data_IF_484912551186
#
_entry.id   IF_484912551186
#
_cell.length_a   1.000
_cell.length_b   1.000
_cell.length_c   1.000
_cell.angle_alpha   90.00
_cell.angle_beta   90.00
_cell.angle_gamma   90.00
#
_symmetry.space_group_name_H-M   'P 1'
#
loop_
_entity.id
_entity.type
_entity.pdbx_description
1 polymer ?
#
# COMPACT_ATOMS: atom_id res chain seq x y z
N UNK A 1 -1.68 -9.63 8.04
CA UNK A 1 -0.91 -9.22 6.92
C UNK A 1 -1.32 -8.16 6.14
N UNK A 2 -0.52 -7.38 6.06
CA UNK A 2 -0.65 -6.07 5.83
C UNK A 2 -0.11 -6.04 3.87
N UNK A 3 -0.65 -5.67 3.09
CA UNK A 3 -0.56 -5.74 1.81
C UNK A 3 -0.02 -4.33 0.62
N UNK A 4 0.86 -4.22 0.59
CA UNK A 4 1.08 -2.94 -0.39
C UNK A 4 0.88 -3.13 -1.60
N UNK A 5 -0.01 -2.43 -2.65
CA UNK A 5 -0.07 -2.92 -3.94
C UNK A 5 1.13 -2.12 -4.88
N UNK A 6 1.86 -2.87 -5.33
CA UNK A 6 2.76 -2.07 -6.40
C UNK A 6 2.55 -1.97 -7.64
N UNK A 7 1.29 -2.75 -7.77
CA UNK A 7 1.03 -2.74 -9.21
C UNK A 7 1.48 -4.53 -10.10
N UNK A 8 1.22 -4.45 -11.79
CA UNK A 8 1.26 -5.12 -11.88
C UNK A 8 2.36 -5.24 -13.23
N UNK A 9 3.72 -6.12 -12.93
CA UNK A 9 4.37 -6.13 -14.22
C UNK A 9 3.88 -6.59 -15.55
N UNK A 10 4.61 -5.74 -16.29
CA UNK A 10 4.75 -5.70 -17.87
C UNK A 10 6.36 -6.27 -18.47
N UNK A 11 5.94 -7.49 -18.54
CA UNK A 11 7.35 -8.85 -18.94
C UNK A 11 7.89 -9.29 -17.43
N UNK A 12 8.81 -9.20 -17.49
CA UNK A 12 10.23 -10.28 -16.40
C UNK A 12 9.55 -9.32 -15.08
N UNK A 13 8.99 -9.98 -14.04
CA UNK A 13 8.51 -10.19 -12.75
C UNK A 13 9.84 -9.69 -12.10
N UNK A 14 10.75 -10.26 -12.11
CA UNK A 14 12.22 -9.99 -11.24
C UNK A 14 12.55 -8.41 -11.31
N UNK A 15 12.63 -8.45 -12.96
CA UNK A 15 13.14 -7.16 -13.28
C UNK A 15 12.25 -5.99 -12.53
N UNK A 16 10.78 -5.73 -12.55
CA UNK A 16 9.58 -4.97 -12.09
C UNK A 16 9.82 -5.20 -10.51
N UNK A 17 10.30 -6.31 -9.38
CA UNK A 17 10.22 -6.04 -8.52
C UNK A 17 11.60 -5.37 -7.74
N UNK A 18 12.47 -5.76 -8.59
CA UNK A 18 14.52 -4.99 -8.35
C UNK A 18 14.29 -3.69 -8.70
N UNK A 19 13.38 -3.29 -9.69
CA UNK A 19 13.42 -2.06 -10.54
C UNK A 19 13.39 -0.97 -9.74
N UNK A 20 13.46 0.33 -9.70
CA UNK A 20 13.45 1.57 -8.89
C UNK A 20 11.71 1.84 -9.56
N UNK A 21 11.08 2.57 -8.50
CA UNK A 21 9.58 3.41 -9.25
C UNK A 21 10.12 4.75 -9.70
N UNK A 22 9.44 4.87 -10.88
CA UNK A 22 9.93 6.19 -11.80
C UNK A 22 8.75 7.44 -11.10
N UNK A 23 9.07 8.43 -12.23
CA UNK A 23 8.70 9.79 -11.28
C UNK A 23 6.85 9.74 -11.31
N UNK A 24 5.91 8.77 -12.03
CA UNK A 24 4.61 8.88 -11.26
C UNK A 24 4.24 8.07 -10.36
N UNK A 25 4.75 6.75 -10.08
CA UNK A 25 4.91 5.71 -9.64
C UNK A 25 5.50 6.25 -8.25
N UNK A 26 6.09 6.75 -8.22
CA UNK A 26 6.99 7.08 -7.14
C UNK A 26 6.25 7.95 -5.59
N UNK A 27 5.45 8.65 -6.05
CA UNK A 27 4.54 9.10 -5.10
C UNK A 27 3.49 8.45 -4.87
N UNK A 28 3.25 8.14 -5.36
CA UNK A 28 1.99 6.75 -5.13
C UNK A 28 2.35 5.94 -4.75
N UNK A 29 3.55 5.06 -4.37
CA UNK A 29 4.30 4.27 -3.19
C UNK A 29 4.06 5.12 -1.85
N UNK A 30 5.00 6.58 -1.90
CA UNK A 30 5.50 6.91 -1.07
C UNK A 30 3.79 7.32 -0.28
N UNK A 31 2.47 7.74 -0.68
CA UNK A 31 1.71 7.70 -0.21
C UNK A 31 1.18 6.76 0.43
N UNK A 32 0.95 5.29 -0.37
CA UNK A 32 0.84 3.95 0.32
C UNK A 32 1.86 3.29 1.36
N UNK A 33 3.13 4.11 1.31
CA UNK A 33 3.82 3.63 2.50
C UNK A 33 3.48 4.81 3.97
N UNK A 34 3.17 5.56 3.46
CA UNK A 34 2.44 6.11 4.85
C UNK A 34 1.07 5.87 5.51
N UNK A 35 0.44 5.98 4.72
CA UNK A 35 -0.64 5.00 4.75
C UNK A 35 -0.68 3.88 5.35
N UNK A 36 0.19 2.78 5.22
CA UNK A 36 0.71 1.53 5.77
C UNK A 36 1.05 1.87 7.16
N UNK A 37 2.31 2.59 7.48
CA UNK A 37 2.38 3.05 9.01
C UNK A 37 1.65 3.43 9.86
N UNK A 38 0.40 3.96 9.48
CA UNK A 38 -0.79 4.44 9.79
C UNK A 38 -1.55 3.38 10.30
N UNK A 39 -1.26 2.65 8.81
CA UNK A 39 -2.50 0.91 9.73
C UNK A 39 -1.26 0.30 10.65
N UNK A 40 -0.29 0.40 10.22
CA UNK A 40 0.44 -0.79 11.82
C UNK A 40 0.05 0.22 13.17
N UNK A 41 0.49 1.67 12.93
CA UNK A 41 -0.13 2.01 14.57
C UNK A 41 -1.33 1.83 14.78
N UNK A 42 -2.29 1.61 14.18
CA UNK A 42 -3.78 1.75 14.46
C UNK A 42 -3.62 0.24 14.53
N UNK A 43 -2.82 -0.66 13.78
CA UNK A 43 -3.44 -2.45 14.39
C UNK A 43 -2.74 -2.70 16.17
N UNK A 44 -1.58 -1.77 15.80
CA UNK A 44 -0.58 -1.92 17.59
C UNK A 44 -1.87 -1.33 18.46
N UNK A 45 -2.57 -0.50 18.54
CA UNK A 45 -2.85 0.21 19.40
C UNK A 45 -5.13 -0.14 19.18
N UNK A 46 -5.42 -0.51 18.61
CA UNK A 46 -6.66 -0.08 18.17
C UNK A 46 -7.00 -2.02 17.80
N UNK A 47 -6.34 -3.22 17.28
CA UNK A 47 -6.35 -4.43 16.84
C UNK A 47 -6.69 -4.52 15.12
N UNK A 48 -7.12 -5.51 14.72
CA UNK A 48 -7.27 -5.94 13.04
C UNK A 48 -8.70 -5.27 13.28
N UNK A 49 -9.60 -5.65 13.47
CA UNK A 49 -10.71 -5.48 13.44
C UNK A 49 -10.89 -3.69 12.91
N UNK A 50 -10.61 -3.07 13.91
CA UNK A 50 -10.63 -1.69 13.57
C UNK A 50 -9.87 -0.88 12.33
N UNK A 51 -8.69 -1.59 12.29
CA UNK A 51 -7.30 -1.36 11.13
C UNK A 51 -8.30 -1.33 9.88
N UNK A 52 -8.68 -3.06 9.69
CA UNK A 52 -9.49 -3.23 8.79
C UNK A 52 -10.16 -2.44 7.95
N UNK A 53 -11.37 -1.75 9.15
CA UNK A 53 -12.39 -0.96 8.57
C UNK A 53 -11.98 0.24 7.54
N UNK A 54 -11.27 0.55 8.86
CA UNK A 54 -10.23 2.31 8.09
C UNK A 54 -9.17 1.99 7.12
N UNK A 55 -8.97 1.13 6.83
CA UNK A 55 -7.80 0.92 5.79
C UNK A 55 -7.69 0.31 4.51
N UNK A 56 -8.74 -0.87 4.82
CA UNK A 56 -9.42 -1.98 3.52
C UNK A 56 -10.69 -0.82 2.59
N UNK A 57 -11.57 0.15 3.90
CA UNK A 57 -12.27 1.03 2.95
C UNK A 57 -11.69 1.21 1.60
N UNK A 58 -12.44 1.36 0.33
CA UNK A 58 -11.76 1.91 -0.32
C UNK A 58 -12.33 3.53 -0.50
N UNK A 59 -11.29 4.30 -1.17
CA UNK A 59 -11.10 5.79 -1.16
C UNK A 59 -12.12 6.03 -2.28
N UNK A 60 -12.77 5.12 -3.36
CA UNK A 60 -13.01 5.83 -4.70
C UNK A 60 -14.67 6.29 -3.78
N UNK A 61 -14.95 7.35 -4.47
CA UNK A 61 -16.90 7.23 -4.58
C UNK A 61 -17.74 6.28 -4.88
N UNK A 62 -18.52 6.12 -4.84
CA UNK A 62 -19.49 4.93 -5.50
C UNK A 62 -20.01 6.51 -6.55
#
# INVERSE_FOLDING_TARGET
>A
RLRIGIGAAVGSGTDYVLGRFEAPEAEVIREAQQRAADAVECWIEHGADATMTRFNSDPSPA
#
